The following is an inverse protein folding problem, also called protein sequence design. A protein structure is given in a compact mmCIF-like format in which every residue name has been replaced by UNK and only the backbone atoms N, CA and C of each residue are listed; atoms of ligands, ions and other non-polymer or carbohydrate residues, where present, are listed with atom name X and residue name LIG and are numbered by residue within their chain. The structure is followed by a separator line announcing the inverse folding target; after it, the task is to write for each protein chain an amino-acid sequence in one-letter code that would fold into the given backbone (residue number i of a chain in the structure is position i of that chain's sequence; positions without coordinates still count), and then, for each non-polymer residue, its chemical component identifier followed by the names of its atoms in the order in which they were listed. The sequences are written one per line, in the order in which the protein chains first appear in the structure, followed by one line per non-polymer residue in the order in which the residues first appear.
data_IF_727935003186
#
_entry.id   IF_727935003186
#
_cell.length_a   1.000
_cell.length_b   1.000
_cell.length_c   1.000
_cell.angle_alpha   90.00
_cell.angle_beta   90.00
_cell.angle_gamma   90.00
#
_symmetry.space_group_name_H-M   'P 1'
#
loop_
_entity.id
_entity.type
_entity.pdbx_description
1 polymer ?
#
# COMPACT_ATOMS: atom_id res chain seq x y z
N UNK A 1 -4.76 -9.51 17.99
CA UNK A 1 -5.57 -8.66 17.14
C UNK A 1 -5.24 -9.30 15.51
N UNK A 2 -6.31 -10.18 14.93
CA UNK A 2 -6.21 -10.57 13.57
C UNK A 2 -6.10 -8.94 12.61
N UNK A 3 -5.71 -9.48 11.32
CA UNK A 3 -5.22 -8.86 10.66
C UNK A 3 -5.74 -8.91 9.05
N UNK A 4 -6.82 -8.57 9.08
CA UNK A 4 -7.77 -8.73 8.04
C UNK A 4 -8.29 -7.80 6.67
N UNK A 5 -7.39 -6.65 7.25
CA UNK A 5 -7.66 -5.35 6.34
C UNK A 5 -6.26 -4.18 6.57
N UNK A 6 -6.12 -3.42 5.56
CA UNK A 6 -5.01 -2.64 5.44
C UNK A 6 -5.11 -1.29 6.42
N UNK A 7 -6.49 -1.23 7.28
CA UNK A 7 -6.98 -0.18 8.09
C UNK A 7 -6.65 -1.12 9.45
N UNK A 8 -6.63 -2.22 9.74
CA UNK A 8 -5.73 -3.28 10.50
C UNK A 8 -4.68 -2.98 11.40
N UNK A 9 -3.85 -2.90 10.08
CA UNK A 9 -2.10 -2.68 9.94
C UNK A 9 -2.18 -1.22 10.90
N UNK A 10 -3.23 -0.13 10.35
CA UNK A 10 -2.76 1.34 11.21
C UNK A 10 -3.48 1.54 12.24
N UNK A 11 -4.21 0.69 12.94
CA UNK A 11 -4.58 0.88 14.03
C UNK A 11 -3.75 0.02 15.14
N UNK A 12 -3.15 -1.13 14.60
CA UNK A 12 -1.61 -1.61 15.27
C UNK A 12 -0.58 -0.22 15.41
N UNK A 13 -0.42 0.04 14.18
CA UNK A 13 0.73 1.11 14.57
C UNK A 13 0.31 2.40 15.17
N UNK A 14 -0.60 2.47 15.44
CA UNK A 14 -1.26 3.41 16.34
C UNK A 14 -1.00 3.02 17.93
N UNK A 15 -0.88 1.94 17.82
CA UNK A 15 -0.74 1.09 19.35
C UNK A 15 0.91 0.93 19.48
N UNK A 16 1.49 0.86 18.54
CA UNK A 16 2.93 0.58 18.48
C UNK A 16 3.90 1.76 18.69
N UNK A 17 3.58 2.91 17.89
CA UNK A 17 4.69 3.90 17.49
C UNK A 17 4.14 4.59 18.50
N UNK A 18 5.46 5.55 18.80
CA UNK A 18 4.83 6.71 19.64
C UNK A 18 4.00 7.50 18.93
N UNK A 19 3.40 8.73 19.87
CA UNK A 19 1.93 9.49 19.20
C UNK A 19 2.22 10.55 17.87
N UNK A 20 3.94 11.28 18.10
CA UNK A 20 4.23 12.16 17.47
C UNK A 20 4.77 11.28 16.13
N UNK A 21 5.69 10.34 16.25
CA UNK A 21 5.62 9.40 14.96
C UNK A 21 4.41 8.95 14.05
N UNK A 22 3.75 8.29 14.82
CA UNK A 22 2.47 8.26 14.36
C UNK A 22 1.93 9.07 13.64
N UNK A 23 1.29 10.35 14.49
CA UNK A 23 0.71 11.62 13.17
C UNK A 23 1.53 12.10 12.92
N UNK A 24 2.88 11.79 12.38
CA UNK A 24 3.35 12.19 11.25
C UNK A 24 3.69 11.45 10.30
N UNK A 25 3.51 10.02 10.26
CA UNK A 25 2.95 9.15 9.31
C UNK A 25 1.31 8.82 8.64
N UNK A 26 0.78 9.26 9.84
CA UNK A 26 -0.87 9.23 9.75
C UNK A 26 -1.34 10.32 8.78
N UNK A 27 -0.77 11.41 9.00
CA UNK A 27 -1.12 13.01 9.12
C UNK A 27 -0.90 13.65 7.42
N UNK A 28 -2.13 14.29 7.29
CA UNK A 28 -1.68 15.05 5.75
C UNK A 28 -1.35 16.56 5.98
N UNK A 29 -1.05 17.02 4.97
CA UNK A 29 -1.18 18.89 4.98
C UNK A 29 -2.21 19.77 5.26
N UNK A 30 -2.45 20.64 5.78
CA UNK A 30 -3.24 21.58 6.46
C UNK A 30 -4.66 21.02 6.92
N UNK A 31 -5.45 20.91 6.01
CA UNK A 31 -7.18 20.58 5.85
C UNK A 31 -7.08 18.79 5.65
N UNK A 32 -6.41 18.93 5.17
CA UNK A 32 -6.21 17.08 4.31
C UNK A 32 -7.09 16.91 3.55
N UNK A 33 -7.38 17.40 2.44
CA UNK A 33 -8.18 17.35 1.38
C UNK A 33 -7.76 16.16 0.55
N UNK A 34 -7.01 16.05 0.50
CA UNK A 34 -5.89 14.98 -0.44
C UNK A 34 -5.82 14.00 0.34
N UNK A 35 -5.35 13.79 1.57
CA UNK A 35 -5.43 12.64 2.04
C UNK A 35 -7.04 11.92 2.30
N UNK A 36 -7.74 12.41 2.67
CA UNK A 36 -9.12 12.20 2.43
C UNK A 36 -10.05 11.42 0.79
N UNK A 37 -9.51 12.59 -0.13
CA UNK A 37 -10.12 11.91 -1.43
C UNK A 37 -8.88 11.45 -2.19
N UNK A 38 -7.84 10.93 -1.47
CA UNK A 38 -7.15 10.14 -1.57
C UNK A 38 -7.81 8.36 -1.56
N UNK A 39 -8.48 7.95 -0.65
CA UNK A 39 -9.34 7.20 0.24
C UNK A 39 -10.56 7.50 -0.44
N UNK A 40 -11.05 8.44 -0.49
CA UNK A 40 -12.30 8.38 -1.30
C UNK A 40 -12.34 8.00 -2.69
N UNK A 41 -11.70 8.48 -3.58
CA UNK A 41 -11.81 8.17 -4.59
C UNK A 41 -11.28 6.88 -5.23
N UNK A 42 -10.87 6.48 -4.98
CA UNK A 42 -10.51 4.89 -4.47
C UNK A 42 -11.23 3.83 -4.14
N UNK A 43 -11.98 4.04 -3.32
CA UNK A 43 -13.21 3.31 -2.71
C UNK A 43 -13.95 3.27 -3.87
N UNK A 44 -14.22 4.73 -4.53
CA UNK A 44 -15.71 5.09 -5.31
C UNK A 44 -15.35 4.15 -6.75
N UNK A 45 -13.90 3.48 -7.12
CA UNK A 45 -13.63 2.58 -8.03
C UNK A 45 -14.44 0.89 -7.50
N UNK A 46 -15.25 0.61 -8.65
CA UNK A 46 -15.81 -1.07 -8.70
C UNK A 46 -14.96 -1.47 -10.13
N UNK A 47 -14.45 -2.95 -9.84
CA UNK A 47 -13.92 -3.81 -10.55
C UNK A 47 -15.50 -4.47 -11.24
N UNK A 48 -15.56 -4.50 -12.26
CA UNK A 48 -16.40 -5.02 -13.19
C UNK A 48 -16.21 -6.82 -13.23
N UNK A 49 -16.82 -7.79 -12.70
CA UNK A 49 -16.34 -8.96 -12.53
C UNK A 49 -16.69 -9.58 -13.87
N UNK A 50 -15.78 -10.35 -14.78
CA UNK A 50 -16.21 -11.46 -15.96
C UNK A 50 -16.27 -12.88 -15.47
N UNK A 51 -17.30 -13.37 -15.63
CA UNK A 51 -17.63 -14.76 -15.32
C UNK A 51 -17.29 -15.67 -16.58
N UNK A 52 -17.24 -16.93 -16.80
CA UNK A 52 -17.17 -17.86 -18.03
C UNK A 52 -16.23 -17.27 -18.62
N UNK A 53 -15.20 -17.36 -18.38
CA UNK A 53 -13.94 -16.67 -18.95
C UNK A 53 -12.76 -17.73 -18.66
N UNK A 54 -12.24 -18.26 -19.77
CA UNK A 54 -11.01 -18.65 -19.30
C UNK A 54 -9.82 -18.53 -19.15
N UNK A 55 -9.08 -18.76 -17.79
CA UNK A 55 -7.90 -17.80 -17.04
C UNK A 55 -7.10 -18.93 -16.81
N UNK A 56 -6.96 -20.16 -18.29
CA UNK A 56 -5.48 -21.11 -18.48
C UNK A 56 -4.15 -20.44 -18.54
N UNK A 57 -4.07 -19.34 -19.39
CA UNK A 57 -3.40 -18.29 -19.73
C UNK A 57 -3.52 -16.92 -19.29
N UNK A 58 -3.89 -17.17 -17.91
CA UNK A 58 -3.61 -15.74 -17.61
C UNK A 58 -2.04 -15.28 -17.49
N UNK A 59 -1.78 -14.04 -17.23
CA UNK A 59 -0.15 -13.47 -16.95
C UNK A 59 -0.69 -11.72 -16.28
N UNK A 60 -0.03 -11.91 -15.39
CA UNK A 60 0.30 -10.23 -14.76
C UNK A 60 1.39 -9.75 -15.56
N UNK A 61 2.45 -10.38 -16.22
CA UNK A 61 3.52 -9.69 -16.81
C UNK A 61 3.18 -8.68 -17.31
N UNK A 62 4.03 -7.81 -17.13
CA UNK A 62 3.64 -6.30 -17.73
C UNK A 62 5.39 -5.59 -18.10
N UNK A 63 5.39 -4.59 -19.31
CA UNK A 63 6.60 -3.87 -19.58
C UNK A 63 6.59 -2.90 -19.51
N UNK A 64 7.64 -2.21 -18.49
CA UNK A 64 7.48 -0.71 -17.97
C UNK A 64 9.10 -0.48 -18.34
N UNK A 65 9.62 0.78 -18.91
CA UNK A 65 10.87 1.37 -19.68
C UNK A 65 11.96 0.34 -19.62
N UNK A 66 11.50 -0.43 -21.02
CA UNK A 66 12.22 -2.09 -21.42
C UNK A 66 12.48 -2.93 -20.57
N UNK A 67 12.03 -2.27 -18.89
CA UNK A 67 12.34 -3.99 -18.18
C UNK A 67 10.76 -4.78 -18.52
N UNK A 68 10.97 -5.66 -18.11
CA UNK A 68 10.06 -6.79 -17.53
C UNK A 68 9.39 -7.41 -16.23
N UNK A 69 8.45 -6.75 -15.55
CA UNK A 69 8.24 -7.10 -14.37
C UNK A 69 6.87 -8.09 -14.43
N UNK A 70 7.04 -9.02 -13.27
CA UNK A 70 6.29 -10.27 -13.01
C UNK A 70 4.93 -9.32 -12.72
N UNK A 71 4.56 -8.36 -12.53
CA UNK A 71 3.03 -7.77 -12.32
C UNK A 71 3.16 -6.36 -12.08
N UNK A 72 2.42 -5.98 -12.11
CA UNK A 72 2.20 -4.02 -12.64
C UNK A 72 1.96 -3.87 -11.27
N UNK A 73 2.80 -4.05 -10.16
CA UNK A 73 3.20 -3.20 -8.89
C UNK A 73 4.43 -3.05 -8.51
N UNK A 74 4.64 -1.86 -8.02
CA UNK A 74 5.78 -1.14 -7.24
C UNK A 74 5.43 -0.98 -6.03
N UNK A 75 6.48 -1.03 -5.19
CA UNK A 75 6.75 -0.62 -3.83
C UNK A 75 7.03 0.73 -3.85
N UNK A 76 6.38 2.11 -3.87
CA UNK A 76 6.57 3.69 -3.39
C UNK A 76 7.82 3.76 -2.15
N UNK A 77 8.54 4.98 -2.97
CA UNK A 77 9.71 4.66 -1.70
C UNK A 77 8.74 5.66 -0.35
N UNK A 78 9.27 5.28 0.67
CA UNK A 78 8.51 5.44 2.52
C UNK A 78 9.85 6.28 2.97
N UNK A 79 10.03 7.50 3.24
CA UNK A 79 10.61 8.02 4.08
C UNK A 79 11.30 7.66 5.71
N UNK A 80 12.15 7.42 5.75
CA UNK A 80 12.37 7.13 7.35
C UNK A 80 11.64 5.96 8.28
N UNK A 81 11.88 4.72 6.76
CA UNK A 81 11.37 3.48 7.47
C UNK A 81 11.69 2.87 8.68
N UNK A 82 13.16 2.89 8.61
CA UNK A 82 13.54 2.40 10.29
C UNK A 82 13.13 2.98 11.12
N UNK A 83 12.48 3.73 11.61
CA UNK A 83 12.09 4.72 12.73
C UNK A 83 10.41 3.86 12.77
N UNK A 84 9.67 3.55 11.81
CA UNK A 84 8.76 2.66 12.09
C UNK A 84 8.51 1.20 12.26
N UNK A 85 9.54 0.62 11.37
CA UNK A 85 10.08 -0.58 11.53
C UNK A 85 11.43 -0.69 11.74
N UNK A 86 11.84 -1.90 12.26
CA UNK A 86 13.57 -2.20 12.71
C UNK A 86 13.85 -2.64 10.86
N UNK A 87 14.75 -2.27 10.10
CA UNK A 87 15.26 -2.38 8.74
C UNK A 87 13.73 -2.71 7.78
N UNK A 88 12.89 -1.80 8.20
CA UNK A 88 12.06 -1.71 7.38
C UNK A 88 12.00 -1.86 6.02
N UNK A 89 13.24 -1.27 5.36
CA UNK A 89 13.80 -1.04 3.68
C UNK A 89 14.11 -2.18 3.44
N UNK A 90 14.79 -3.10 4.13
CA UNK A 90 15.41 -4.21 3.99
C UNK A 90 14.06 -5.48 3.88
N UNK A 91 13.36 -5.44 4.58
CA UNK A 91 11.97 -6.46 4.58
C UNK A 91 11.15 -6.28 3.48
N UNK A 92 10.83 -4.56 3.01
CA UNK A 92 10.01 -4.29 2.28
C UNK A 92 10.79 -4.63 0.42
N UNK A 93 12.18 -4.74 0.28
CA UNK A 93 12.96 -5.10 -0.75
C UNK A 93 12.92 -6.64 -0.62
N UNK A 94 12.83 -7.26 -0.03
CA UNK A 94 12.68 -8.85 0.41
C UNK A 94 11.29 -8.94 -0.17
N UNK A 95 10.20 -8.45 0.15
CA UNK A 95 8.77 -8.43 -0.21
C UNK A 95 8.47 -8.83 -1.54
N UNK A 96 9.31 -7.39 -2.28
CA UNK A 96 9.09 -7.06 -3.78
C UNK A 96 10.08 -7.76 -4.77
#
# INVERSE_FOLDING_TARGET
MIISASTDYRAAAQRKLPPFLFHYIDGGAYAEYTLRRNVEDLSAIALRQRVLKNMSELSLETRLFNETLAMPVALAPVGLTGMYARRGEVQAARAA
#
